data_IF_723782664994
#
_entry.id   IF_723782664994
#
_cell.length_a   1.000
_cell.length_b   1.000
_cell.length_c   1.000
_cell.angle_alpha   90.00
_cell.angle_beta   90.00
_cell.angle_gamma   90.00
#
_symmetry.space_group_name_H-M   'P 1'
#
loop_
_entity.id
_entity.type
_entity.pdbx_description
1 polymer ?
#
# COMPACT_ATOMS: atom_id res chain seq x y z
N UNK A 1 -2.44 20.78 9.27
CA UNK A 1 -2.69 19.95 8.50
C UNK A 1 -3.61 18.77 8.33
N UNK A 2 -4.08 17.46 7.46
CA UNK A 2 -4.68 16.68 7.63
C UNK A 2 -3.51 16.08 8.13
N UNK A 3 -4.10 15.21 9.32
CA UNK A 3 -3.14 14.19 9.90
C UNK A 3 -3.97 12.63 9.37
N UNK A 4 -3.36 11.72 9.29
CA UNK A 4 -2.91 10.40 8.16
C UNK A 4 -2.46 9.38 9.04
N UNK A 5 -3.23 8.29 9.88
CA UNK A 5 -3.30 7.39 10.54
C UNK A 5 -2.90 5.60 9.02
N UNK A 6 -1.60 5.34 9.22
CA UNK A 6 -2.15 4.23 8.92
C UNK A 6 -1.44 2.95 9.57
N UNK A 7 -2.06 1.46 9.06
CA UNK A 7 -2.45 0.52 9.73
C UNK A 7 -1.87 -0.44 8.68
N UNK A 8 -0.74 -1.27 9.85
CA UNK A 8 0.33 -2.23 9.40
C UNK A 8 0.00 -3.57 9.87
N UNK A 9 -0.41 -4.50 9.73
CA UNK A 9 -1.06 -5.84 10.54
C UNK A 9 -0.11 -6.93 10.24
N UNK A 10 0.95 -6.86 9.61
CA UNK A 10 1.95 -7.86 9.27
C UNK A 10 2.93 -7.39 8.74
N UNK A 11 3.60 -6.17 8.96
CA UNK A 11 5.00 -5.63 8.87
C UNK A 11 6.34 -6.93 8.41
N UNK A 12 7.06 -6.83 7.96
CA UNK A 12 7.93 -7.56 7.42
C UNK A 12 9.54 -6.84 7.47
N UNK A 13 10.75 -7.44 7.69
CA UNK A 13 11.86 -7.02 7.12
C UNK A 13 12.32 -7.34 6.10
N UNK A 14 11.83 -6.67 4.92
CA UNK A 14 12.34 -7.13 3.55
C UNK A 14 13.91 -7.25 3.38
N UNK A 15 14.81 -8.29 3.00
CA UNK A 15 15.99 -8.93 2.83
C UNK A 15 15.96 -8.64 1.10
N UNK A 16 16.91 -8.19 0.59
CA UNK A 16 17.01 -7.79 -0.34
C UNK A 16 18.52 -8.67 -0.55
N UNK A 17 18.31 -9.68 -1.50
CA UNK A 17 19.59 -10.17 -1.75
C UNK A 17 19.85 -10.43 -3.34
N UNK A 18 20.81 -9.81 -3.56
CA UNK A 18 21.89 -9.84 -5.05
C UNK A 18 22.47 -11.22 -5.39
N UNK A 19 21.91 -12.01 -6.31
CA UNK A 19 21.84 -13.26 -6.36
C UNK A 19 22.52 -13.25 -7.82
N UNK A 20 23.30 -13.33 -8.51
CA UNK A 20 23.71 -13.71 -9.99
C UNK A 20 23.73 -14.89 -10.30
N UNK A 21 22.80 -15.16 -11.19
CA UNK A 21 22.27 -16.55 -11.69
C UNK A 21 21.58 -17.76 -11.05
N UNK A 22 20.57 -17.14 -10.36
CA UNK A 22 20.38 -17.89 -9.26
C UNK A 22 19.83 -19.50 -9.70
N UNK A 23 19.84 -19.99 -9.23
CA UNK A 23 19.64 -20.77 -9.66
C UNK A 23 18.72 -22.27 -8.38
N UNK A 24 17.63 -23.05 -8.95
CA UNK A 24 17.09 -23.88 -8.12
C UNK A 24 17.82 -25.28 -7.68
N UNK A 25 17.50 -26.01 -6.85
CA UNK A 25 18.80 -26.81 -6.37
C UNK A 25 20.13 -26.48 -6.66
N UNK A 26 20.95 -25.81 -6.44
CA UNK A 26 21.86 -25.02 -6.64
C UNK A 26 22.67 -24.43 -4.82
N UNK A 27 23.76 -24.31 -4.72
CA UNK A 27 24.30 -23.83 -3.42
C UNK A 27 24.68 -21.93 -4.33
N UNK A 28 23.72 -21.06 -3.82
CA UNK A 28 23.67 -19.42 -4.25
C UNK A 28 24.43 -19.17 -2.99
N UNK A 29 25.53 -17.57 -4.00
CA UNK A 29 25.89 -17.06 -3.03
C UNK A 29 25.46 -15.29 -3.32
N UNK A 30 25.42 -14.83 -2.90
CA UNK A 30 24.76 -13.65 -2.37
C UNK A 30 26.10 -12.66 -2.65
N UNK A 31 25.63 -11.56 -3.35
CA UNK A 31 27.02 -10.69 -3.69
C UNK A 31 26.67 -9.72 -2.68
N UNK A 32 25.42 -8.71 -2.40
CA UNK A 32 24.82 -8.04 -2.07
C UNK A 32 23.68 -8.30 -0.87
N UNK A 33 23.62 -7.66 0.48
CA UNK A 33 22.48 -8.01 0.73
C UNK A 33 21.67 -5.98 1.22
N UNK A 34 20.84 -6.32 1.40
CA UNK A 34 19.98 -5.13 2.01
C UNK A 34 18.69 -5.29 2.98
N UNK A 35 18.42 -4.54 3.83
CA UNK A 35 17.59 -5.33 4.79
C UNK A 35 16.47 -3.61 5.05
N UNK A 36 15.73 -3.67 4.92
CA UNK A 36 14.43 -2.54 4.76
C UNK A 36 13.64 -3.04 5.66
N UNK A 37 12.93 -1.85 6.73
CA UNK A 37 11.08 -1.96 7.06
C UNK A 37 10.10 -2.37 5.93
N UNK A 38 9.84 -3.17 5.91
CA UNK A 38 8.55 -3.37 5.14
C UNK A 38 7.59 -3.52 6.04
N UNK A 39 6.10 -3.23 4.65
CA UNK A 39 4.77 -3.79 5.15
C UNK A 39 4.47 -2.32 4.44
N UNK A 40 3.31 -2.33 3.54
CA UNK A 40 2.35 -2.00 2.87
C UNK A 40 2.17 -0.16 3.30
N UNK A 41 1.73 -0.48 4.62
CA UNK A 41 1.15 0.84 5.64
C UNK A 41 2.23 1.45 5.70
N UNK A 42 3.34 1.04 6.41
CA UNK A 42 4.43 1.43 6.28
C UNK A 42 4.91 2.59 5.23
N UNK A 43 5.37 1.78 3.91
CA UNK A 43 5.77 2.15 2.86
C UNK A 43 4.53 3.56 2.66
N UNK A 44 3.44 3.44 2.68
CA UNK A 44 2.50 4.79 2.34
C UNK A 44 2.50 5.74 3.30
N UNK A 45 2.83 5.26 5.20
CA UNK A 45 3.29 6.45 5.53
C UNK A 45 4.89 7.41 5.46
N UNK A 46 5.60 6.44 4.90
CA UNK A 46 7.06 6.86 4.98
C UNK A 46 6.90 7.99 3.02
N UNK A 47 5.55 7.55 2.56
CA UNK A 47 5.87 8.52 1.27
C UNK A 47 4.98 9.50 1.59
N UNK A 48 4.05 9.75 2.74
CA UNK A 48 2.96 10.49 3.23
C UNK A 48 3.95 11.89 3.88
N UNK A 49 4.74 11.21 5.06
CA UNK A 49 5.60 11.79 5.39
C UNK A 49 6.88 12.94 4.67
N UNK A 50 7.41 12.26 3.69
CA UNK A 50 8.08 13.00 2.88
C UNK A 50 7.92 13.97 1.88
N UNK A 51 6.48 13.55 1.72
CA UNK A 51 5.60 14.81 0.69
C UNK A 51 5.11 15.87 1.89
N UNK A 52 5.43 15.71 3.09
CA UNK A 52 5.39 16.86 4.46
C UNK A 52 4.56 16.56 5.25
N UNK A 53 3.20 15.31 5.03
CA UNK A 53 2.23 15.23 6.07
C UNK A 53 2.36 14.63 7.57
N UNK A 54 2.10 15.16 8.33
CA UNK A 54 1.58 14.46 9.60
C UNK A 54 1.11 12.98 9.49
N UNK A 55 2.17 11.70 9.57
CA UNK A 55 1.74 10.58 9.91
C UNK A 55 2.08 9.77 11.09
N UNK A 56 1.19 8.85 11.56
CA UNK A 56 1.25 8.34 12.38
C UNK A 56 1.19 6.75 11.86
N UNK A 57 1.50 5.90 12.58
CA UNK A 57 1.54 4.32 12.17
C UNK A 57 1.20 3.37 13.49
N UNK A 58 0.71 2.33 12.60
CA UNK A 58 0.23 1.34 14.31
C UNK A 58 -0.35 0.08 13.06
N UNK A 59 -0.32 -0.90 14.40
CA UNK A 59 -0.55 -2.52 14.14
C UNK A 59 0.36 -2.75 15.08
N UNK A 60 1.13 -4.31 14.51
CA UNK A 60 1.74 -4.95 15.46
C UNK A 60 3.27 -5.48 15.16
N UNK A 61 4.30 -5.30 16.16
CA UNK A 61 5.79 -4.82 15.39
C UNK A 61 6.01 -6.43 16.50
N UNK A 62 7.25 -7.29 16.28
CA UNK A 62 7.78 -8.20 17.25
C UNK A 62 9.39 -7.11 18.20
N UNK A 63 8.79 -7.90 19.26
CA UNK A 63 10.20 -6.36 20.07
C UNK A 63 11.20 -6.88 19.61
N UNK A 64 12.00 -8.20 19.40
CA UNK A 64 13.71 -8.60 19.01
C UNK A 64 14.24 -7.91 17.99
N UNK A 65 13.50 -7.37 16.59
CA UNK A 65 14.00 -6.84 15.63
C UNK A 65 13.46 -5.32 15.14
N UNK A 66 12.78 -4.83 16.11
CA UNK A 66 11.95 -3.43 15.96
C UNK A 66 13.03 -2.62 15.76
N UNK A 67 14.38 -2.40 15.95
CA UNK A 67 15.03 -1.58 15.93
C UNK A 67 15.43 -0.78 14.60
N UNK A 68 15.44 -1.60 13.33
CA UNK A 68 15.40 -1.30 12.34
C UNK A 68 13.66 -0.17 11.88
N UNK A 69 12.71 -0.62 12.33
CA UNK A 69 11.60 -0.04 12.29
C UNK A 69 11.70 1.30 13.18
N UNK A 70 12.35 0.93 13.93
CA UNK A 70 12.07 2.27 15.11
C UNK A 70 13.31 3.56 14.45
N UNK A 71 14.31 3.26 13.98
CA UNK A 71 15.17 3.76 13.24
C UNK A 71 14.37 4.73 11.97
N UNK A 72 13.80 4.10 11.26
CA UNK A 72 13.32 4.83 10.13
C UNK A 72 11.48 5.20 10.45
N UNK A 73 11.06 5.10 11.40
CA UNK A 73 10.03 5.70 12.20
C UNK A 73 10.23 6.77 12.49
N UNK A 74 11.60 7.18 12.80
CA UNK A 74 12.40 8.69 13.34
C UNK A 74 13.22 9.08 12.56
N UNK A 75 13.58 8.33 11.62
CA UNK A 75 14.73 8.93 10.33
C UNK A 75 13.21 10.26 9.47
N UNK A 76 12.48 9.22 9.17
CA UNK A 76 11.26 9.87 8.47
C UNK A 76 9.74 10.85 8.97
N UNK A 77 10.22 11.13 10.40
CA UNK A 77 9.66 11.97 11.23
C UNK A 77 7.94 11.00 11.45
N UNK A 78 7.78 10.11 11.36
CA UNK A 78 6.62 9.53 11.50
C UNK A 78 6.38 8.87 12.92
N UNK A 79 5.29 9.33 13.51
CA UNK A 79 4.78 8.73 15.12
C UNK A 79 4.43 7.44 15.60
N UNK A 80 5.67 6.88 15.88
CA UNK A 80 5.59 5.31 16.06
C UNK A 80 3.84 5.18 17.09
N UNK A 81 3.51 3.86 16.87
CA UNK A 81 1.90 4.22 17.82
C UNK A 81 1.20 2.30 17.85
N UNK A 82 2.98 1.60 17.03
CA UNK A 82 2.69 0.06 16.96
C UNK A 82 2.35 -0.85 18.29
N UNK A 83 1.62 -1.59 18.40
CA UNK A 83 1.52 -2.60 19.80
C UNK A 83 2.87 -3.43 19.48
N UNK A 84 3.62 -3.34 20.78
CA UNK A 84 5.08 -4.13 20.75
C UNK A 84 4.92 -5.73 21.22
N UNK A 85 4.97 -6.86 20.40
CA UNK A 85 4.69 -8.02 21.07
C UNK A 85 5.81 -9.01 21.08
N UNK A 86 6.19 -9.67 21.86
CA UNK A 86 7.14 -10.74 22.03
C UNK A 86 7.79 -11.51 20.50
N UNK A 87 8.68 -11.58 20.23
CA UNK A 87 9.04 -12.54 19.51
C UNK A 87 9.55 -11.05 18.54
N UNK A 88 9.76 -11.74 17.35
CA UNK A 88 10.33 -11.39 16.05
C UNK A 88 8.98 -10.70 14.97
N UNK A 89 9.13 -9.51 14.74
CA UNK A 89 8.68 -9.40 13.31
C UNK A 89 9.45 -10.02 12.14
N UNK A 90 8.54 -10.39 11.22
CA UNK A 90 8.54 -11.70 10.24
C UNK A 90 9.88 -11.22 9.12
N UNK A 91 10.21 -11.96 8.55
CA UNK A 91 11.36 -11.71 7.11
C UNK A 91 10.59 -12.08 5.70
N UNK A 92 10.83 -10.61 5.00
CA UNK A 92 10.41 -11.55 3.41
C UNK A 92 11.93 -11.55 2.78
N UNK A 93 12.00 -12.47 1.92
CA UNK A 93 13.00 -12.38 1.10
C UNK A 93 13.11 -12.19 -0.21
N UNK A 94 13.71 -10.99 -0.69
CA UNK A 94 13.69 -11.15 -2.28
C UNK A 94 15.21 -11.17 -3.00
N UNK A 95 14.90 -12.31 -3.62
CA UNK A 95 15.82 -12.61 -4.80
C UNK A 95 16.34 -11.79 -5.95
N UNK A 96 17.11 -10.93 -6.18
CA UNK A 96 17.38 -10.52 -7.47
C UNK A 96 18.46 -11.26 -8.29
N UNK A 97 18.21 -11.37 -8.99
CA UNK A 97 18.96 -11.62 -10.12
C UNK A 97 19.30 -10.59 -11.35
N UNK A 98 20.71 -9.90 -11.64
CA UNK A 98 20.51 -8.95 -12.11
C UNK A 98 20.98 -9.64 -13.71
N UNK A 99 21.32 -10.90 -13.59
CA UNK A 99 22.41 -11.52 -15.24
C UNK A 99 20.75 -12.07 -15.68
N UNK A 100 19.96 -12.58 -15.17
CA UNK A 100 18.69 -13.11 -16.05
C UNK A 100 17.34 -11.95 -15.89
N UNK A 101 17.86 -10.98 -14.93
CA UNK A 101 16.64 -9.88 -14.80
C UNK A 101 15.64 -10.14 -14.13
N UNK A 102 15.32 -11.21 -13.53
CA UNK A 102 14.57 -11.44 -12.93
C UNK A 102 14.56 -11.31 -11.17
N UNK A 103 13.25 -11.62 -10.54
CA UNK A 103 13.05 -11.69 -8.97
C UNK A 103 12.70 -12.01 -8.73
N UNK A 104 12.76 -13.06 -7.28
CA UNK A 104 11.89 -13.97 -6.89
C UNK A 104 11.57 -13.79 -5.37
N UNK A 105 9.80 -13.47 -4.83
CA UNK A 105 9.74 -12.89 -3.47
C UNK A 105 9.33 -14.42 -2.99
N UNK A 106 10.04 -14.35 -1.64
CA UNK A 106 9.78 -15.47 -0.56
C UNK A 106 9.10 -14.76 0.64
N UNK A 107 8.01 -14.92 0.71
CA UNK A 107 7.01 -14.18 1.53
C UNK A 107 7.01 -15.35 3.15
N UNK A 108 7.42 -15.04 4.10
CA UNK A 108 7.26 -15.64 5.88
C UNK A 108 5.69 -15.46 6.10
N UNK A 109 5.64 -16.24 6.37
CA UNK A 109 3.84 -15.52 7.73
C UNK A 109 4.27 -14.98 8.59
N UNK A 110 3.73 -14.45 8.92
CA UNK A 110 3.91 -13.35 10.16
C UNK A 110 3.58 -14.27 11.70
N UNK A 111 4.36 -13.33 12.79
CA UNK A 111 3.98 -14.09 13.84
C UNK A 111 2.42 -14.79 14.20
N UNK A 112 1.99 -15.54 15.08
CA UNK A 112 0.36 -15.80 15.57
C UNK A 112 -0.08 -14.23 16.26
N UNK A 113 -1.06 -13.99 16.00
CA UNK A 113 -1.74 -12.95 16.58
C UNK A 113 -2.92 -13.45 17.98
N UNK A 114 -2.80 -13.46 19.52
CA UNK A 114 -4.06 -13.54 19.84
C UNK A 114 -5.36 -12.48 20.19
N UNK A 115 -6.38 -13.19 20.45
CA UNK A 115 -7.62 -12.46 20.20
C UNK A 115 -7.61 -11.29 21.19
N UNK A 116 -6.34 -11.46 22.52
CA UNK A 116 -6.46 -10.59 23.21
C UNK A 116 -4.96 -9.32 22.81
N UNK A 117 -4.54 -9.49 21.92
CA UNK A 117 -3.58 -8.73 20.84
C UNK A 117 -4.50 -7.73 19.64
N UNK A 118 -5.52 -8.65 19.38
CA UNK A 118 -6.03 -7.97 18.63
C UNK A 118 -7.11 -6.60 19.70
N UNK A 119 -7.76 -7.57 20.40
CA UNK A 119 -8.38 -6.16 21.25
C UNK A 119 -7.88 -4.82 21.92
N UNK A 120 -6.45 -5.32 22.39
CA UNK A 120 -5.72 -4.06 22.57
C UNK A 120 -5.16 -3.52 21.28
N UNK A 121 -5.02 -3.76 20.20
CA UNK A 121 -5.15 -3.23 19.20
C UNK A 121 -5.97 -2.29 18.72
N UNK A 122 -7.79 -3.05 18.73
CA UNK A 122 -8.76 -2.51 18.56
C UNK A 122 -9.27 -0.98 19.86
N UNK A 123 -8.68 -1.24 20.83
CA UNK A 123 -8.52 -0.26 21.84
C UNK A 123 -8.13 0.86 21.76
N UNK A 124 -6.56 0.56 21.62
CA UNK A 124 -5.37 1.58 20.91
C UNK A 124 -6.02 2.49 19.54
N UNK A 125 -6.50 1.94 18.32
CA UNK A 125 -6.89 2.17 17.40
C UNK A 125 -8.16 2.88 17.48
N UNK A 126 -9.13 3.14 18.37
CA UNK A 126 -10.09 3.65 18.81
C UNK A 126 -9.55 4.94 19.03
N UNK A 127 -8.80 5.29 20.48
CA UNK A 127 -7.88 6.01 20.79
C UNK A 127 -6.91 7.01 19.92
N UNK A 128 -6.45 6.25 18.84
CA UNK A 128 -5.90 7.27 18.27
C UNK A 128 -6.61 7.51 16.72
N UNK A 129 -7.83 7.36 16.57
CA UNK A 129 -9.06 7.90 15.48
C UNK A 129 -9.11 9.34 16.20
N UNK A 130 -8.91 9.75 17.41
CA UNK A 130 -9.36 11.31 17.85
C UNK A 130 -8.55 12.41 16.66
N UNK A 131 -9.63 12.91 15.90
CA UNK A 131 -8.78 14.12 14.62
C UNK A 131 -7.79 13.62 14.16
N UNK A 132 -7.85 12.01 13.65
CA UNK A 132 -7.25 11.49 12.90
C UNK A 132 -8.66 11.77 11.44
N UNK A 133 -7.84 12.64 10.28
CA UNK A 133 -8.67 12.80 9.15
C UNK A 133 -9.01 11.32 7.89
N UNK A 134 -7.75 11.14 8.07
CA UNK A 134 -7.17 9.34 6.76
C UNK A 134 -6.90 8.15 7.79
N UNK A 135 -7.63 7.38 7.16
CA UNK A 135 -7.26 6.15 7.56
C UNK A 135 -6.52 5.10 6.53
N UNK A 136 -5.90 4.46 6.78
CA UNK A 136 -5.07 3.46 5.54
C UNK A 136 -5.04 2.60 6.15
N UNK A 137 -5.79 1.92 5.63
CA UNK A 137 -5.84 -0.16 6.10
C UNK A 137 -5.26 -1.02 5.18
N UNK A 138 -3.90 -1.41 5.48
CA UNK A 138 -3.03 -1.97 4.10
C UNK A 138 -2.00 -2.67 4.60
N UNK A 139 -1.75 -4.08 3.66
CA UNK A 139 -0.69 -5.21 3.80
C UNK A 139 -1.64 -6.38 4.41
N UNK A 140 -1.23 -7.82 3.71
CA UNK A 140 -1.70 -8.96 4.52
C UNK A 140 -1.81 -9.38 5.83
N UNK A 141 -3.20 -9.90 6.36
CA UNK A 141 -3.09 -10.30 7.52
C UNK A 141 -2.08 -11.05 8.28
N UNK A 142 -1.56 -11.43 9.47
CA UNK A 142 -0.90 -12.57 9.90
C UNK A 142 -2.00 -13.32 10.41
N UNK A 143 -0.95 -14.57 10.84
CA UNK A 143 -1.79 -15.93 11.49
C UNK A 143 -2.60 -15.39 12.90
N UNK A 144 -3.94 -15.93 13.02
CA UNK A 144 -4.68 -15.79 14.55
C UNK A 144 -5.27 -14.75 14.20
N UNK A 145 -5.86 -13.56 13.06
CA UNK A 145 -6.23 -12.53 12.46
C UNK A 145 -7.37 -12.84 11.67
N UNK A 146 -8.58 -12.42 12.16
CA UNK A 146 -9.85 -12.43 11.66
C UNK A 146 -9.73 -11.64 9.46
N UNK A 147 -10.23 -12.04 9.00
CA UNK A 147 -10.67 -11.91 7.70
C UNK A 147 -11.31 -10.71 7.55
N UNK A 148 -12.23 -10.34 8.64
CA UNK A 148 -12.88 -9.09 8.35
C UNK A 148 -12.30 -7.92 9.61
N UNK A 149 -10.90 -8.30 9.97
CA UNK A 149 -10.69 -6.96 10.84
C UNK A 149 -10.47 -5.97 9.87
N UNK A 150 -10.57 -5.73 8.91
CA UNK A 150 -10.11 -4.69 8.28
C UNK A 150 -11.86 -3.55 8.06
N UNK A 151 -12.96 -4.75 7.85
CA UNK A 151 -13.80 -4.32 7.56
C UNK A 151 -14.57 -3.62 8.84
N UNK A 152 -13.82 -4.67 10.52
CA UNK A 152 -14.05 -3.51 11.52
C UNK A 152 -13.85 -2.52 12.00
N UNK A 153 -12.23 -2.39 11.67
CA UNK A 153 -11.52 -0.89 11.63
C UNK A 153 -11.95 0.28 10.53
N UNK A 154 -12.39 -0.36 9.76
CA UNK A 154 -13.03 0.71 8.54
C UNK A 154 -14.16 1.30 9.12
N UNK A 155 -15.37 0.34 9.73
CA UNK A 155 -16.24 1.06 10.04
C UNK A 155 -15.67 1.84 11.95
N UNK A 156 -15.16 1.50 12.62
CA UNK A 156 -14.90 2.55 13.52
C UNK A 156 -13.93 3.87 13.38
N UNK A 157 -13.04 3.46 11.81
CA UNK A 157 -12.41 4.99 11.45
C UNK A 157 -13.52 5.51 10.71
N UNK A 158 -14.68 5.28 9.92
CA UNK A 158 -15.46 5.97 9.06
C UNK A 158 -16.60 6.54 10.05
N UNK A 159 -17.13 6.02 11.08
CA UNK A 159 -17.78 6.63 12.77
C UNK A 159 -17.12 7.65 13.11
N UNK A 160 -15.91 7.57 13.19
CA UNK A 160 -15.01 8.85 13.92
C UNK A 160 -15.01 10.21 12.75
N UNK A 161 -15.67 9.60 11.87
CA UNK A 161 -15.38 10.64 10.40
C UNK A 161 -14.14 11.08 9.84
N UNK A 162 -12.98 9.81 9.60
CA UNK A 162 -12.31 9.54 8.36
C UNK A 162 -11.88 9.49 7.73
N UNK A 163 -11.87 9.73 6.37
CA UNK A 163 -11.86 9.50 5.12
C UNK A 163 -10.96 7.64 5.11
N UNK A 164 -12.05 6.29 4.54
CA UNK A 164 -10.94 5.47 5.08
C UNK A 164 -10.31 4.55 3.67
N UNK A 165 -9.30 4.54 3.05
CA UNK A 165 -8.61 3.89 2.50
C UNK A 165 -8.22 2.39 2.74
N UNK A 166 -8.36 1.71 1.76
CA UNK A 166 -8.15 0.50 1.78
C UNK A 166 -7.31 -0.28 0.78
N UNK A 167 -6.08 -0.98 0.95
CA UNK A 167 -4.63 -1.57 0.32
C UNK A 167 -4.43 -3.09 0.55
N UNK A 168 -5.26 -4.20 0.46
CA UNK A 168 -5.61 -5.50 0.76
C UNK A 168 -5.84 -6.45 -0.54
N UNK A 169 -5.53 -7.93 -0.39
CA UNK A 169 -6.18 -8.68 -1.23
C UNK A 169 -6.94 -9.60 -0.39
N UNK A 170 -7.88 -10.49 -1.36
CA UNK A 170 -8.68 -11.69 -1.53
C UNK A 170 -10.00 -11.46 -0.52
N UNK A 171 -10.16 -12.53 0.42
CA UNK A 171 -11.37 -12.11 1.44
C UNK A 171 -10.79 -11.19 2.58
N UNK A 172 -10.53 -10.77 2.54
CA UNK A 172 -10.20 -9.64 3.37
C UNK A 172 -10.31 -8.22 2.71
N UNK A 173 -10.14 -7.76 1.18
CA UNK A 173 -10.68 -6.58 0.41
C UNK A 173 -12.22 -6.87 0.34
N UNK A 174 -12.37 -7.82 -0.02
CA UNK A 174 -14.07 -8.34 -0.16
C UNK A 174 -14.74 -7.70 1.08
N UNK A 175 -14.51 -8.33 2.40
CA UNK A 175 -15.25 -8.24 3.75
C UNK A 175 -15.00 -6.60 3.71
N UNK A 176 -14.33 -6.12 3.84
CA UNK A 176 -13.79 -4.56 3.47
C UNK A 176 -14.62 -3.53 2.84
N UNK A 177 -14.90 -4.27 1.24
CA UNK A 177 -15.83 -3.89 0.68
C UNK A 177 -17.27 -3.38 1.36
N UNK A 178 -17.67 -5.09 1.52
CA UNK A 178 -18.39 -4.96 2.30
C UNK A 178 -19.49 -4.36 3.14
N UNK A 179 -18.48 -4.06 3.92
CA UNK A 179 -18.55 -2.89 5.08
C UNK A 179 -19.49 -1.59 5.06
N UNK A 180 -19.39 -1.40 3.85
CA UNK A 180 -20.07 -0.08 3.35
C UNK A 180 -19.50 1.23 4.07
N UNK A 181 -18.28 1.04 4.78
CA UNK A 181 -17.45 2.12 5.07
C UNK A 181 -16.34 2.46 4.72
N UNK A 182 -15.75 1.85 3.28
CA UNK A 182 -14.62 2.11 2.59
C UNK A 182 -14.71 3.27 1.69
N UNK A 183 -14.40 4.25 1.84
CA UNK A 183 -13.90 5.07 1.12
C UNK A 183 -13.29 4.84 -0.41
N UNK A 184 -12.36 4.25 -0.49
CA UNK A 184 -10.97 4.45 -1.73
C UNK A 184 -10.41 2.93 -1.25
N UNK A 185 -10.69 1.93 -2.32
CA UNK A 185 -9.56 0.72 -2.49
C UNK A 185 -8.81 0.99 -3.97
N UNK A 186 -7.65 0.73 -3.54
CA UNK A 186 -6.64 0.30 -4.56
C UNK A 186 -5.96 -0.45 -5.30
N UNK A 187 -6.87 -1.88 -5.81
CA UNK A 187 -6.48 -3.18 -6.37
C UNK A 187 -6.06 -2.91 -7.44
N UNK A 188 -5.13 -3.90 -7.78
CA UNK A 188 -4.36 -4.45 -9.11
C UNK A 188 -5.48 -5.14 -9.48
N UNK A 189 -4.95 -5.23 -10.91
CA UNK A 189 -5.92 -6.82 -11.76
C UNK A 189 -5.93 -7.80 -11.59
N UNK A 190 -4.46 -8.07 -10.74
CA UNK A 190 -4.79 -9.73 -10.14
C UNK A 190 -5.53 -9.51 -9.26
N UNK A 191 -5.46 -8.89 -8.30
CA UNK A 191 -6.08 -8.62 -7.12
C UNK A 191 -7.72 -8.63 -7.10
N UNK A 192 -7.90 -7.72 -8.29
CA UNK A 192 -10.01 -7.65 -8.83
C UNK A 192 -10.07 -9.20 -9.52
N UNK A 193 -9.20 -9.63 -10.09
CA UNK A 193 -9.18 -10.59 -10.86
C UNK A 193 -9.59 -11.67 -10.17
N UNK A 194 -8.77 -12.37 -8.73
CA UNK A 194 -8.98 -13.31 -7.90
C UNK A 194 -10.06 -12.85 -7.50
N UNK A 195 -10.68 -11.99 -7.22
CA UNK A 195 -12.08 -11.68 -6.33
C UNK A 195 -13.10 -11.56 -7.31
N UNK A 196 -12.72 -11.68 -8.52
CA UNK A 196 -14.10 -11.92 -9.28
C UNK A 196 -13.42 -12.29 -10.69
N UNK A 197 -13.93 -13.97 -10.77
CA UNK A 197 -13.70 -14.64 -11.89
C UNK A 197 -14.13 -14.27 -13.14
N UNK A 198 -15.36 -13.44 -13.25
CA UNK A 198 -16.23 -13.01 -14.29
C UNK A 198 -15.15 -12.10 -15.17
N UNK A 199 -14.16 -11.43 -14.48
CA UNK A 199 -12.89 -10.87 -15.23
C UNK A 199 -11.89 -11.61 -16.46
N UNK A 200 -11.67 -12.61 -15.56
CA UNK A 200 -10.98 -13.82 -16.14
C UNK A 200 -11.14 -14.52 -17.79
N UNK A 201 -12.65 -14.01 -17.56
CA UNK A 201 -13.64 -14.69 -18.53
C UNK A 201 -14.11 -13.77 -19.50
N UNK A 202 -13.64 -12.58 -19.46
CA UNK A 202 -14.24 -11.70 -20.59
C UNK A 202 -13.59 -11.44 -21.24
N UNK A 203 -14.19 -11.37 -22.88
CA UNK A 203 -13.66 -10.90 -24.11
C UNK A 203 -12.80 -9.68 -24.13
N UNK A 204 -13.34 -8.45 -23.34
CA UNK A 204 -12.45 -6.67 -22.85
C UNK A 204 -12.65 -7.05 -21.88
N UNK A 205 -11.40 -7.61 -21.32
CA UNK A 205 -10.76 -7.52 -20.15
C UNK A 205 -10.78 -5.89 -19.08
N UNK A 206 -11.32 -4.86 -20.19
CA UNK A 206 -11.04 -3.47 -19.55
C UNK A 206 -12.69 -3.42 -19.61
N UNK A 207 -13.40 -3.46 -20.43
CA UNK A 207 -14.99 -3.30 -20.64
C UNK A 207 -15.69 -4.16 -18.94
N UNK A 208 -14.77 -5.27 -18.64
CA UNK A 208 -15.41 -5.92 -17.68
C UNK A 208 -14.98 -5.29 -16.66
N UNK A 209 -13.47 -4.41 -16.26
CA UNK A 209 -13.65 -3.54 -14.92
C UNK A 209 -13.88 -2.34 -15.24
N UNK A 210 -14.46 -2.09 -16.16
CA UNK A 210 -15.36 -0.57 -16.01
C UNK A 210 -16.63 -1.29 -15.28
N UNK A 211 -17.25 -2.28 -15.84
CA UNK A 211 -18.78 -2.56 -15.53
C UNK A 211 -18.62 -2.82 -13.80
N UNK A 212 -17.64 -4.01 -13.37
CA UNK A 212 -17.30 -3.94 -11.77
C UNK A 212 -17.15 -3.14 -11.20
N UNK A 213 -16.33 -1.96 -11.41
CA UNK A 213 -15.76 -0.44 -11.23
C UNK A 213 -16.92 0.54 -10.29
N UNK A 214 -18.05 0.14 -11.37
CA UNK A 214 -19.47 0.95 -11.51
C UNK A 214 -20.12 0.15 -10.36
N UNK A 215 -20.11 -1.15 -10.57
CA UNK A 215 -20.88 -2.29 -9.27
C UNK A 215 -20.57 -1.85 -8.15
N UNK A 216 -18.80 -1.28 -8.01
CA UNK A 216 -18.15 -1.57 -6.60
C UNK A 216 -18.67 0.04 -6.19
N UNK A 217 -18.60 0.63 -6.66
CA UNK A 217 -18.98 2.00 -6.38
C UNK A 217 -20.16 2.36 -5.54
N UNK A 218 -21.50 1.35 -5.79
CA UNK A 218 -22.37 1.64 -5.06
C UNK A 218 -22.16 1.42 -3.15
N UNK A 219 -21.11 0.70 -2.94
CA UNK A 219 -20.15 0.48 -1.69
C UNK A 219 -19.02 1.25 -1.54
N UNK A 220 -18.75 1.50 -2.35
CA UNK A 220 -17.49 2.54 -2.03
C UNK A 220 -17.47 3.93 -2.72
N UNK A 221 -16.68 4.36 -2.18
CA UNK A 221 -16.67 5.82 -3.17
C UNK A 221 -15.70 6.01 -4.52
N UNK A 222 -14.31 5.84 -4.20
CA UNK A 222 -13.46 5.50 -4.89
C UNK A 222 -12.99 4.05 -5.27
N UNK A 223 -12.48 3.75 -6.57
CA UNK A 223 -12.21 2.64 -7.32
C UNK A 223 -10.69 3.20 -8.02
N UNK A 224 -9.50 3.33 -7.60
CA UNK A 224 -8.40 3.23 -7.75
C UNK A 224 -7.62 2.32 -8.58
N UNK A 225 -7.35 1.73 -9.64
CA UNK A 225 -6.70 1.16 -10.82
C UNK A 225 -5.74 0.97 -11.12
N UNK A 226 -4.06 0.27 -10.63
CA UNK A 226 -2.95 0.17 -11.04
C UNK A 226 -2.55 -0.58 -12.25
N UNK A 227 -2.61 -0.22 -13.01
CA UNK A 227 -2.28 -0.68 -14.50
C UNK A 227 -0.49 -0.65 -14.63
N UNK A 228 0.14 -0.89 -13.91
CA UNK A 228 1.65 -0.74 -14.02
C UNK A 228 2.15 0.25 -15.19
N UNK A 229 2.83 -0.53 -16.28
CA UNK A 229 3.22 0.52 -17.35
C UNK A 229 1.89 1.12 -18.20
N UNK A 230 1.04 1.17 -17.85
CA UNK A 230 -0.33 1.63 -18.76
C UNK A 230 -0.98 2.54 -18.51
N UNK A 231 -0.36 3.13 -16.90
CA UNK A 231 -0.80 3.61 -15.87
C UNK A 231 -2.05 3.59 -15.32
N UNK A 232 -2.92 4.41 -14.43
CA UNK A 232 -3.87 4.11 -13.76
C UNK A 232 -5.39 4.68 -14.06
N UNK A 233 -6.14 4.10 -13.53
CA UNK A 233 -7.68 4.82 -13.65
C UNK A 233 -7.91 5.11 -12.06
N UNK A 234 -8.88 6.09 -11.64
CA UNK A 234 -9.38 6.44 -10.77
C UNK A 234 -10.92 6.20 -11.33
N UNK A 235 -11.93 5.29 -10.91
CA UNK A 235 -13.38 5.43 -11.05
C UNK A 235 -14.33 5.83 -9.81
N UNK A 236 -14.82 6.98 -9.96
CA UNK A 236 -16.01 7.62 -8.96
C UNK A 236 -17.38 7.66 -9.51
N UNK A 237 -18.16 8.08 -8.32
CA UNK A 237 -19.62 7.96 -8.89
C UNK A 237 -20.04 9.35 -10.14
N UNK A 238 -19.06 10.33 -10.23
CA UNK A 238 -18.96 11.00 -11.02
C UNK A 238 -18.34 10.98 -12.86
N UNK A 239 -17.16 10.67 -12.51
CA UNK A 239 -16.18 10.16 -13.76
C UNK A 239 -15.44 9.19 -13.71
N UNK A 240 -15.06 8.93 -14.77
CA UNK A 240 -14.20 8.01 -14.84
C UNK A 240 -12.76 8.46 -14.84
N UNK A 241 -11.20 8.31 -14.54
CA UNK A 241 -9.91 9.48 -14.76
C UNK A 241 -8.97 8.36 -15.32
N UNK A 242 -8.30 8.73 -16.20
CA UNK A 242 -7.37 7.43 -16.68
C UNK A 242 -5.86 8.87 -16.78
N UNK A 243 -5.21 8.37 -16.30
CA UNK A 243 -3.63 8.24 -15.96
C UNK A 243 -2.61 7.66 -16.68
N UNK A 244 -1.65 8.16 -17.65
CA UNK A 244 -0.77 7.67 -18.49
C UNK A 244 0.48 7.72 -17.87
N UNK A 245 1.02 6.58 -17.41
CA UNK A 245 2.28 6.21 -16.69
C UNK A 245 3.56 6.70 -17.30
N UNK A 246 4.53 7.92 -16.54
CA UNK A 246 5.40 9.00 -16.99
C UNK A 246 6.38 7.32 -17.41
N UNK A 247 7.38 7.44 -18.75
CA UNK A 247 8.62 6.54 -18.84
C UNK A 247 9.73 6.95 -18.19
N UNK A 248 10.43 6.23 -17.28
CA UNK A 248 11.37 6.07 -16.10
C UNK A 248 12.02 4.69 -16.12
N UNK A 249 13.69 5.26 -15.70
CA UNK A 249 14.80 4.37 -15.56
C UNK A 249 14.38 3.70 -14.30
N UNK A 250 13.31 2.21 -14.41
CA UNK A 250 13.16 1.36 -13.25
C UNK A 250 14.21 0.94 -12.28
N UNK A 251 14.60 1.32 -11.39
CA UNK A 251 15.45 1.13 -10.32
C UNK A 251 15.25 -0.33 -9.70
N UNK A 252 13.43 0.11 -8.82
CA UNK A 252 12.77 -0.72 -8.20
C UNK A 252 11.59 -0.47 -8.30
N UNK A 253 10.73 -1.82 -8.71
CA UNK A 253 9.36 -1.78 -8.45
C UNK A 253 8.63 -1.65 -6.91
N UNK A 254 9.49 -2.20 -6.13
CA UNK A 254 8.82 -1.91 -4.28
C UNK A 254 8.13 -1.13 -3.95
N UNK A 255 7.24 -0.73 -3.87
CA UNK A 255 6.57 0.32 -2.96
C UNK A 255 5.86 1.38 -3.75
N UNK A 256 6.18 1.23 -5.37
CA UNK A 256 4.76 1.89 -6.32
C UNK A 256 3.61 1.94 -5.96
N UNK A 257 3.40 1.15 -6.12
CA UNK A 257 1.27 0.80 -5.67
C UNK A 257 1.18 1.41 -3.84
N UNK A 258 1.94 1.22 -2.99
CA UNK A 258 1.80 1.82 -1.91
C UNK A 258 1.84 3.36 -1.86
N UNK A 259 3.03 3.91 -2.89
CA UNK A 259 3.40 5.48 -3.00
C UNK A 259 2.33 6.26 -3.96
N UNK A 260 1.97 5.22 -4.84
CA UNK A 260 0.48 5.50 -5.64
C UNK A 260 -0.47 5.57 -5.00
N UNK A 261 -0.66 5.22 -3.84
CA UNK A 261 -1.71 5.26 -2.66
C UNK A 261 -1.53 6.45 -1.93
N UNK A 262 -0.52 6.80 -1.85
CA UNK A 262 -0.05 7.87 -0.90
C UNK A 262 -0.22 8.72 -1.50
N UNK A 263 0.57 8.93 -2.60
CA UNK A 263 0.55 10.15 -3.89
C UNK A 263 -0.92 10.66 -4.31
N UNK A 264 -2.22 9.75 -4.32
CA UNK A 264 -3.44 9.95 -4.36
C UNK A 264 -4.07 10.55 -3.24
N UNK A 265 -3.63 9.79 -2.20
CA UNK A 265 -4.53 10.21 -0.57
C UNK A 265 -3.92 11.67 -0.13
N UNK A 266 -2.48 12.17 -0.63
CA UNK A 266 -1.74 13.32 -0.60
C UNK A 266 -2.53 14.41 -1.38
N UNK A 267 -3.40 14.02 -2.70
CA UNK A 267 -3.84 14.69 -3.17
C UNK A 267 -4.92 15.24 -2.84
N UNK A 268 -5.91 14.09 -2.20
CA UNK A 268 -7.05 14.31 -1.80
C UNK A 268 -7.19 15.16 -0.55
N UNK A 269 -6.38 14.97 0.50
CA UNK A 269 -6.10 15.41 2.00
C UNK A 269 -5.72 17.04 1.78
N UNK A 270 -5.29 17.15 0.31
CA UNK A 270 -4.88 18.61 0.03
C UNK A 270 -6.06 19.16 -0.79
N UNK A 271 -7.46 18.76 -0.65
CA UNK A 271 -8.55 19.58 -1.28
C UNK A 271 -8.36 19.58 -2.77
N UNK A 272 -7.70 18.82 -3.51
CA UNK A 272 -7.20 19.30 -4.77
C UNK A 272 -8.55 18.24 -5.26
N UNK A 273 -8.83 18.45 -6.69
CA UNK A 273 -9.94 17.16 -7.36
C UNK A 273 -9.19 15.88 -7.62
N UNK A 274 -10.47 15.00 -8.19
CA UNK A 274 -9.46 13.72 -8.44
C UNK A 274 -8.78 13.77 -9.28
N UNK A 275 -8.77 14.06 -10.68
CA UNK A 275 -7.62 14.35 -11.78
C UNK A 275 -6.58 14.68 -11.21
N UNK A 276 -6.54 15.42 -10.54
CA UNK A 276 -5.16 16.07 -10.04
C UNK A 276 -4.82 15.42 -8.84
N UNK A 277 -5.60 14.74 -7.97
CA UNK A 277 -5.14 13.80 -6.88
C UNK A 277 -4.91 12.29 -7.85
N UNK A 278 -5.08 11.97 -8.52
CA UNK A 278 -4.61 10.69 -9.77
C UNK A 278 -3.49 11.20 -9.99
N UNK A 279 -3.29 12.33 -10.60
CA UNK A 279 -1.98 12.71 -11.45
C UNK A 279 -1.15 12.73 -10.25
N UNK A 280 -1.20 13.14 -9.02
CA UNK A 280 -0.31 13.10 -8.01
C UNK A 280 0.25 11.67 -7.53
N UNK A 281 -0.81 10.69 -7.40
CA UNK A 281 -0.87 9.63 -7.33
C UNK A 281 0.52 8.93 -8.71
N UNK A 282 0.26 8.94 -9.67
CA UNK A 282 1.04 8.85 -10.74
C UNK A 282 2.60 9.49 -10.59
N UNK A 283 2.47 10.82 -10.34
CA UNK A 283 3.73 11.35 -10.27
C UNK A 283 4.63 10.72 -8.57
N UNK A 284 3.90 10.52 -8.03
CA UNK A 284 4.74 9.76 -6.42
C UNK A 284 5.20 8.41 -7.05
N UNK A 285 4.15 7.52 -7.23
CA UNK A 285 5.08 6.36 -8.31
C UNK A 285 5.92 6.26 -9.36
N UNK A 286 6.02 7.12 -10.10
CA UNK A 286 7.03 7.70 -10.85
C UNK A 286 8.11 7.94 -10.01
N UNK A 287 8.03 7.96 -8.57
CA UNK A 287 9.26 8.86 -8.74
C UNK A 287 9.79 7.61 -7.33
N UNK A 288 9.44 6.96 -6.83
CA UNK A 288 9.65 5.80 -6.23
C UNK A 288 10.26 4.84 -7.21
N UNK A 289 9.95 4.65 -8.14
CA UNK A 289 10.31 3.40 -9.41
C UNK A 289 12.12 3.83 -9.69
N UNK A 290 12.40 5.29 -9.58
CA UNK A 290 13.70 5.75 -9.82
C UNK A 290 14.71 5.53 -8.63
N UNK A 291 14.05 4.88 -7.63
CA UNK A 291 14.98 4.57 -6.37
C UNK A 291 14.87 2.70 -6.05
N UNK A 292 16.16 3.02 -5.22
CA UNK A 292 15.93 1.36 -4.43
C UNK A 292 15.35 1.44 -2.88
N UNK A 293 14.16 1.18 -2.75
CA UNK A 293 13.08 1.51 -0.96
C UNK A 293 11.78 2.03 -1.53
N UNK A 294 11.29 2.01 -0.41
CA UNK A 294 10.18 2.64 -0.73
C UNK A 294 10.29 4.33 -0.49
N UNK A 295 9.93 5.40 -0.86
CA UNK A 295 9.08 6.41 -0.78
C UNK A 295 9.27 7.11 -1.77
N UNK A 296 10.07 8.40 -1.62
CA UNK A 296 9.69 9.50 -3.00
C UNK A 296 11.28 9.79 -2.77
N UNK A 297 11.81 9.52 -4.44
CA UNK A 297 13.27 10.17 -4.78
C UNK A 297 13.86 11.73 -4.45
N UNK A 298 14.89 11.59 -3.87
CA UNK A 298 15.31 13.14 -3.79
C UNK A 298 15.72 13.78 -5.62
N UNK A 299 16.43 13.24 -5.99
CA UNK A 299 17.34 13.50 -7.13
C UNK A 299 15.83 13.58 -8.44
N UNK A 300 14.86 12.48 -8.36
CA UNK A 300 13.86 12.43 -9.44
C UNK A 300 12.49 12.59 -8.54
N UNK A 301 12.61 14.00 -7.67
CA UNK A 301 11.06 14.51 -7.06
C UNK A 301 9.65 14.51 -7.81
N UNK A 302 8.50 13.62 -7.67
CA UNK A 302 7.29 13.73 -8.03
C UNK A 302 7.17 14.73 -9.37
N UNK A 303 7.27 15.94 -8.71
CA UNK A 303 7.34 17.28 -9.63
C UNK A 303 7.97 17.10 -10.96
N UNK A 304 8.83 16.60 -10.90
CA UNK A 304 9.63 15.91 -12.12
C UNK A 304 8.79 15.33 -13.04
N UNK A 305 7.44 14.76 -12.93
CA UNK A 305 7.07 13.65 -13.56
C UNK A 305 5.57 14.08 -13.95
N UNK A 306 5.12 15.83 -13.68
CA UNK A 306 3.74 16.46 -13.73
C UNK A 306 3.54 17.16 -15.03
N UNK A 307 4.78 17.69 -15.79
CA UNK A 307 4.73 17.74 -17.64
C UNK A 307 4.27 16.36 -18.04
N UNK A 308 4.49 15.05 -17.60
CA UNK A 308 5.00 13.70 -18.41
C UNK A 308 3.54 13.09 -18.01
N UNK A 309 2.69 13.84 -17.11
CA UNK A 309 1.22 12.73 -16.38
C UNK A 309 0.31 13.74 -16.93
N UNK A 310 -0.31 12.95 -18.13
CA UNK A 310 -1.65 13.41 -18.78
C UNK A 310 -2.90 12.49 -17.79
N UNK A 311 -3.72 13.63 -17.65
CA UNK A 311 -5.06 12.70 -17.37
C UNK A 311 -6.35 12.97 -18.23
N UNK A 312 -6.93 12.31 -18.26
CA UNK A 312 -8.05 12.22 -19.05
C UNK A 312 -9.63 12.19 -18.00
N UNK A 313 -10.56 13.36 -18.44
CA UNK A 313 -11.71 12.51 -17.57
C UNK A 313 -12.17 12.34 -19.22
N UNK A 314 -13.35 11.35 -18.30
CA UNK A 314 -13.96 10.19 -19.45
C UNK A 314 -15.61 10.08 -19.13
#
# INVERSE_FOLDING_TARGET
>A
MKRILTVTLNPAIDYTLVVPDFARNAVNRARAVRRDPGGKGINVATALSQGGFETQVTGFLGRTNSLIFNNHFKDNSMRDSFLYLEGSTREGIKVVDPIQRETTDINLDGFFITNSDIDRLKNQFQDLLTGVDYVVLSGSLPPGVSKGIYADMACMASQAGAFVAVDTSGEALQLAIESGSVHLIKPNMEELGALYSELSDAEDIMAGVEILSQRLLKTVQMVALSLGREGSHLYTRQARYEANAPIVDVKSTVGAGDTFLAGLIAGLASGKNDAHSLAQGVCWAASTLTMIGPGLSKTEPPESFLNHTLVSKL
#
